data_IF_877964857793
#
_entry.id   IF_877964857793
#
_cell.length_a   1.000
_cell.length_b   1.000
_cell.length_c   1.000
_cell.angle_alpha   90.00
_cell.angle_beta   90.00
_cell.angle_gamma   90.00
#
_symmetry.space_group_name_H-M   'P 1'
#
loop_
_entity.id
_entity.type
_entity.pdbx_description
1 polymer ?
#
# COMPACT_ATOMS: atom_id res chain seq x y z
N UNK A 1 50.23 5.44 -8.32
CA UNK A 1 49.22 5.21 -8.58
C UNK A 1 48.43 3.81 -8.35
N UNK A 2 48.33 3.34 -6.94
CA UNK A 2 47.56 2.52 -6.35
C UNK A 2 46.29 2.04 -6.94
N UNK A 3 45.81 1.29 -7.63
CA UNK A 3 44.42 1.63 -8.23
C UNK A 3 43.52 0.31 -7.29
N UNK A 4 42.78 1.93 -7.12
CA UNK A 4 41.49 1.25 -6.22
C UNK A 4 41.05 0.32 -6.86
N UNK A 5 40.64 -0.87 -6.12
CA UNK A 5 39.91 -2.48 -6.32
C UNK A 5 38.54 -1.68 -5.63
N UNK A 6 37.72 -1.10 -5.87
CA UNK A 6 36.39 -1.60 -5.53
C UNK A 6 35.80 -3.04 -6.37
N UNK A 7 35.76 -3.41 -4.69
CA UNK A 7 34.87 -4.93 -4.92
C UNK A 7 33.37 -4.54 -4.98
N UNK A 8 32.86 -4.60 -6.32
CA UNK A 8 31.84 -4.64 -6.69
C UNK A 8 30.70 -5.63 -6.12
N UNK A 9 29.67 -5.76 -5.28
CA UNK A 9 29.06 -6.70 -4.83
C UNK A 9 28.01 -7.41 -5.97
N UNK A 10 28.20 -8.69 -6.37
CA UNK A 10 27.61 -9.37 -7.25
C UNK A 10 25.95 -8.80 -7.52
N UNK A 11 25.56 -8.99 -8.29
CA UNK A 11 24.37 -7.85 -9.20
C UNK A 11 23.39 -9.23 -8.64
N UNK A 12 22.62 -9.18 -7.45
CA UNK A 12 22.21 -10.80 -7.33
C UNK A 12 20.35 -10.29 -8.22
N UNK A 13 20.69 -10.88 -9.54
CA UNK A 13 19.71 -10.83 -10.33
C UNK A 13 17.99 -11.65 -9.93
N UNK A 14 17.36 -10.75 -9.93
CA UNK A 14 15.96 -11.10 -9.14
C UNK A 14 15.52 -11.97 -10.06
N UNK A 15 14.35 -13.25 -9.71
CA UNK A 15 13.88 -13.96 -10.51
C UNK A 15 13.12 -13.14 -11.15
N UNK A 16 12.51 -13.05 -12.25
CA UNK A 16 11.34 -12.19 -13.17
C UNK A 16 10.36 -13.40 -12.74
N UNK A 17 9.07 -12.92 -12.36
CA UNK A 17 8.35 -12.90 -12.03
C UNK A 17 7.23 -13.56 -13.20
N UNK A 18 6.18 -14.31 -13.11
CA UNK A 18 5.41 -14.81 -14.57
C UNK A 18 4.30 -14.01 -14.15
N UNK A 19 3.57 -13.64 -15.61
CA UNK A 19 2.78 -13.09 -15.70
C UNK A 19 1.22 -13.34 -15.12
N UNK A 20 1.25 -14.68 -15.39
CA UNK A 20 0.23 -15.22 -14.13
C UNK A 20 0.44 -15.11 -12.58
N UNK A 21 1.48 -15.08 -12.08
CA UNK A 21 1.70 -14.28 -10.34
C UNK A 21 1.39 -13.14 -10.05
N UNK A 22 1.41 -11.96 -11.06
CA UNK A 22 0.78 -10.75 -10.93
C UNK A 22 -0.40 -10.66 -10.85
N UNK A 23 -1.27 -11.25 -11.58
CA UNK A 23 -2.41 -11.42 -11.90
C UNK A 23 -3.31 -12.28 -10.74
N UNK A 24 -2.81 -13.01 -10.20
CA UNK A 24 -2.80 -13.87 -9.04
C UNK A 24 -2.57 -12.89 -8.09
N UNK A 25 -1.32 -11.85 -7.76
CA UNK A 25 -1.61 -11.28 -6.47
C UNK A 25 -2.38 -9.57 -6.52
N UNK A 26 -2.66 -9.48 -7.93
CA UNK A 26 -3.63 -7.94 -8.20
C UNK A 26 -5.07 -8.70 -7.47
N UNK A 27 -5.19 -9.92 -8.16
CA UNK A 27 -6.65 -10.71 -7.62
C UNK A 27 -6.78 -10.19 -5.84
N UNK A 28 -5.59 -11.00 -5.24
CA UNK A 28 -5.68 -10.73 -3.50
C UNK A 28 -5.28 -9.75 -3.67
N UNK A 29 -4.83 -8.92 -3.93
CA UNK A 29 -5.06 -7.33 -3.66
C UNK A 29 -6.51 -6.72 -3.73
N UNK A 30 -7.42 -7.16 -4.61
CA UNK A 30 -8.57 -6.81 -4.91
C UNK A 30 -9.44 -7.49 -3.57
N UNK A 31 -9.35 -8.67 -3.45
CA UNK A 31 -10.01 -9.32 -2.54
C UNK A 31 -9.85 -8.70 -0.95
N UNK A 32 -8.31 -8.49 -0.90
CA UNK A 32 -8.30 -7.27 0.55
C UNK A 32 -8.89 -6.36 0.70
N UNK A 33 -8.14 -5.44 -0.23
CA UNK A 33 -9.18 -4.42 -0.63
C UNK A 33 -11.24 -3.71 -0.22
N UNK A 34 -11.37 -5.25 -0.79
CA UNK A 34 -12.77 -5.20 -0.50
C UNK A 34 -13.19 -5.56 0.96
N UNK A 35 -12.09 -6.49 1.42
CA UNK A 35 -12.53 -6.75 3.10
C UNK A 35 -12.76 -5.50 3.96
N UNK A 36 -11.27 -4.71 3.39
CA UNK A 36 -11.29 -3.78 4.33
C UNK A 36 -12.19 -2.62 4.62
N UNK A 37 -12.86 -2.13 2.84
CA UNK A 37 -14.02 -1.43 2.63
C UNK A 37 -15.23 -1.79 3.55
N UNK A 38 -15.58 -3.51 3.59
CA UNK A 38 -16.62 -3.92 4.39
C UNK A 38 -16.33 -3.54 6.22
N UNK A 39 -14.96 -3.54 6.42
CA UNK A 39 -14.62 -3.39 7.48
C UNK A 39 -14.50 -1.72 8.03
N UNK A 40 -14.99 -0.73 7.51
CA UNK A 40 -15.47 0.78 7.18
C UNK A 40 -13.28 1.48 7.62
N UNK A 41 -12.79 0.32 7.06
CA UNK A 41 -11.05 0.65 7.04
C UNK A 41 -10.89 1.47 5.66
N UNK A 42 -10.10 2.51 6.06
CA UNK A 42 -9.57 3.05 4.74
C UNK A 42 -8.49 2.33 3.96
N UNK A 43 -8.25 2.65 2.79
CA UNK A 43 -7.50 2.11 2.03
C UNK A 43 -6.51 3.50 2.24
N UNK A 44 -4.88 3.02 1.99
CA UNK A 44 -3.73 3.84 2.47
C UNK A 44 -2.97 3.31 1.52
N UNK A 45 -2.24 4.82 0.38
CA UNK A 45 -1.49 4.76 -0.77
C UNK A 45 -0.98 5.60 -0.51
N UNK A 46 0.26 5.90 -1.39
CA UNK A 46 1.20 7.00 -1.17
C UNK A 46 1.38 7.45 -2.86
N UNK A 47 0.97 8.45 -3.17
CA UNK A 47 1.42 9.03 -4.40
C UNK A 47 2.56 10.21 -4.16
N UNK A 48 3.51 10.34 -5.11
CA UNK A 48 4.39 11.37 -4.84
C UNK A 48 5.07 11.47 -3.29
N UNK A 49 5.28 10.49 -2.50
CA UNK A 49 5.42 10.79 -0.73
C UNK A 49 4.45 11.49 -0.18
N UNK A 50 3.08 11.77 -0.77
CA UNK A 50 2.22 12.26 -0.02
C UNK A 50 1.26 11.16 0.64
N UNK A 51 0.61 10.80 1.35
CA UNK A 51 -0.23 9.48 1.44
C UNK A 51 -1.84 9.97 1.68
N UNK A 52 -2.27 9.15 0.90
CA UNK A 52 -3.58 9.07 0.55
C UNK A 52 -4.52 8.24 1.12
N UNK A 53 -5.66 8.48 1.91
CA UNK A 53 -6.56 7.52 2.23
C UNK A 53 -7.74 7.79 1.88
N UNK A 54 -8.17 6.23 1.07
CA UNK A 54 -9.66 6.65 0.72
C UNK A 54 -10.46 5.77 1.63
N UNK A 55 -11.67 6.67 1.95
CA UNK A 55 -12.61 6.13 2.62
C UNK A 55 -13.45 5.70 2.19
N UNK A 56 -14.21 4.72 3.09
CA UNK A 56 -14.96 3.31 2.38
C UNK A 56 -16.39 4.15 1.59
N UNK A 57 -16.54 5.30 1.84
CA UNK A 57 -17.45 5.85 0.81
C UNK A 57 -17.05 6.44 -0.91
N UNK A 58 -15.48 5.81 -0.57
CA UNK A 58 -14.94 6.12 -2.28
C UNK A 58 -14.14 8.03 -2.05
N UNK A 59 -14.37 8.66 -1.12
CA UNK A 59 -13.72 9.64 -0.53
C UNK A 59 -12.18 9.84 -1.07
N UNK A 60 -11.56 10.31 -1.06
CA UNK A 60 -10.12 10.54 -0.91
C UNK A 60 -9.87 11.90 -0.02
N UNK A 61 -8.68 11.75 1.24
CA UNK A 61 -8.20 13.34 2.24
C UNK A 61 -6.84 12.51 2.15
N UNK A 62 -6.09 13.59 2.49
CA UNK A 62 -4.47 13.52 2.73
C UNK A 62 -4.50 13.84 4.55
N UNK A 63 -5.44 13.58 5.28
CA UNK A 63 -5.65 13.41 6.58
C UNK A 63 -5.74 12.45 7.27
N UNK A 64 -5.00 11.65 7.89
CA UNK A 64 -5.40 10.58 8.65
C UNK A 64 -6.42 10.79 9.24
N UNK A 65 -7.80 9.59 8.74
CA UNK A 65 -9.21 9.60 9.35
C UNK A 65 -9.18 9.00 10.78
N UNK A 66 -8.03 8.46 10.97
CA UNK A 66 -8.12 8.03 12.55
C UNK A 66 -7.52 8.88 13.36
N UNK A 67 -6.55 9.87 13.15
CA UNK A 67 -5.74 10.49 13.86
C UNK A 67 -4.68 10.30 14.90
N UNK A 68 -4.45 8.78 14.46
CA UNK A 68 -3.56 8.22 15.29
C UNK A 68 -3.89 7.06 16.06
N UNK A 69 -5.33 6.56 16.24
CA UNK A 69 -5.82 5.44 16.51
C UNK A 69 -6.02 4.56 15.90
N UNK A 70 -5.75 3.40 16.49
CA UNK A 70 -5.73 2.14 16.14
C UNK A 70 -6.83 1.49 15.69
N UNK A 71 -8.34 2.19 15.68
CA UNK A 71 -9.57 1.63 15.47
C UNK A 71 -10.95 2.31 14.95
N UNK A 72 -11.10 2.05 14.11
CA UNK A 72 -12.28 3.31 13.33
C UNK A 72 -12.51 4.08 14.61
N UNK A 73 -13.04 5.38 14.46
CA UNK A 73 -13.69 6.32 15.05
C UNK A 73 -15.35 5.67 15.15
N UNK A 74 -15.45 5.70 16.12
CA UNK A 74 -17.41 5.29 16.08
C UNK A 74 -18.27 6.11 15.49
N UNK A 75 -17.70 7.52 15.02
CA UNK A 75 -18.51 7.84 13.75
C UNK A 75 -18.10 7.80 12.58
N UNK A 76 -18.21 6.35 12.03
CA UNK A 76 -18.15 5.85 10.64
C UNK A 76 -19.62 6.47 9.89
N UNK A 77 -20.06 7.15 9.95
CA UNK A 77 -21.45 7.73 9.16
C UNK A 77 -22.75 7.20 9.94
N UNK A 78 -23.21 7.95 10.82
CA UNK A 78 -24.62 7.96 11.17
C UNK A 78 -24.94 9.51 10.74
N UNK A 79 -25.12 10.32 9.51
CA UNK A 79 -26.28 11.09 9.96
C UNK A 79 -27.05 11.32 8.12
#
# INVERSE_FOLDING_TARGET
MDGDKGDGLPVKTRPKLTAEFYEWAADMTRIGNDGVRRAGVPYVYSINGVLHWELPDGSLTTVDPWQGKTTPPDDAGTK
#
